data_IF_816969338268
#
_entry.id   IF_816969338268
#
_cell.length_a   1.000
_cell.length_b   1.000
_cell.length_c   1.000
_cell.angle_alpha   90.00
_cell.angle_beta   90.00
_cell.angle_gamma   90.00
#
_symmetry.space_group_name_H-M   'P 1'
#
loop_
_entity.id
_entity.type
_entity.pdbx_description
1 polymer ?
#
# COMPACT_ATOMS: atom_id res chain seq x y z
N UNK A 1 10.11 -7.99 -10.17
CA UNK A 1 12.15 -7.68 -10.51
C UNK A 1 12.81 -8.78 -10.25
N UNK A 2 13.65 -8.82 -11.48
CA UNK A 2 15.36 -9.81 -11.24
C UNK A 2 15.52 -9.13 -10.11
N UNK A 3 16.81 -10.68 -10.07
CA UNK A 3 18.03 -9.72 -8.99
C UNK A 3 19.13 -8.80 -9.23
N UNK A 4 19.50 -8.55 -10.82
CA UNK A 4 20.09 -7.10 -11.68
C UNK A 4 19.32 -6.22 -11.29
N UNK A 5 17.58 -6.07 -11.22
CA UNK A 5 16.71 -4.59 -11.52
C UNK A 5 16.54 -4.46 -10.04
N UNK A 6 16.69 -5.33 -9.37
CA UNK A 6 16.87 -5.08 -7.89
C UNK A 6 18.10 -4.35 -7.03
N UNK A 7 19.43 -4.99 -7.44
CA UNK A 7 20.77 -4.37 -7.68
C UNK A 7 20.75 -3.06 -7.81
N UNK A 8 20.26 -2.74 -9.33
CA UNK A 8 20.32 -1.31 -9.53
C UNK A 8 19.55 -0.44 -9.39
N UNK A 9 18.04 -0.83 -8.47
CA UNK A 9 17.85 0.16 -8.04
C UNK A 9 18.24 0.57 -6.61
N UNK A 10 18.75 -0.54 -6.30
CA UNK A 10 19.43 0.03 -4.80
C UNK A 10 20.60 0.92 -4.87
N UNK A 11 21.59 0.52 -6.28
CA UNK A 11 22.67 1.59 -7.00
C UNK A 11 22.71 3.27 -6.66
N UNK A 12 21.14 3.49 -7.05
CA UNK A 12 20.38 4.89 -7.53
C UNK A 12 19.85 5.16 -6.39
N UNK A 13 19.78 4.69 -4.69
CA UNK A 13 19.16 5.20 -3.68
C UNK A 13 20.71 6.35 -3.69
N UNK A 14 20.32 7.52 -2.85
CA UNK A 14 21.16 8.46 -2.44
C UNK A 14 22.07 8.58 -1.38
N UNK A 15 21.76 7.11 -0.66
CA UNK A 15 22.72 6.86 1.14
C UNK A 15 23.57 5.84 0.60
N UNK A 16 23.33 5.09 -0.86
CA UNK A 16 24.12 4.18 -0.99
C UNK A 16 25.20 4.13 -1.84
N UNK A 17 26.32 3.59 -0.71
CA UNK A 17 27.56 3.67 -1.63
C UNK A 17 28.01 2.34 -2.01
N UNK A 18 28.10 1.39 -1.45
CA UNK A 18 28.46 0.22 -2.12
C UNK A 18 27.28 -0.82 -1.81
N UNK A 19 26.97 -1.80 -3.15
CA UNK A 19 25.87 -2.74 -3.07
C UNK A 19 26.49 -4.34 -3.38
N UNK A 20 26.48 -4.97 -2.40
CA UNK A 20 26.72 -6.32 -2.45
C UNK A 20 25.82 -7.22 -2.88
N UNK A 21 26.55 -8.03 -3.53
CA UNK A 21 25.17 -8.76 -4.49
C UNK A 21 25.16 -10.12 -3.83
N UNK A 22 24.44 -10.93 -4.03
CA UNK A 22 23.88 -12.07 -3.27
C UNK A 22 24.25 -12.72 -1.94
N UNK A 23 23.91 -11.16 -1.52
CA UNK A 23 23.66 -11.06 0.06
C UNK A 23 23.26 -12.37 0.71
N UNK A 24 23.95 -12.92 1.97
CA UNK A 24 23.39 -14.34 2.81
C UNK A 24 21.50 -14.23 3.11
N UNK A 25 20.53 -14.92 2.91
CA UNK A 25 19.68 -14.82 4.50
C UNK A 25 20.03 -14.56 5.52
N UNK A 26 21.37 -15.37 6.21
CA UNK A 26 21.32 -15.37 7.48
C UNK A 26 22.54 -14.30 7.37
N UNK A 27 22.83 -13.43 8.42
CA UNK A 27 24.47 -13.02 7.96
C UNK A 27 24.98 -13.47 9.56
N UNK A 28 26.06 -13.74 8.64
CA UNK A 28 27.08 -14.99 9.11
C UNK A 28 28.30 -14.15 9.86
N UNK A 29 28.96 -14.30 10.75
CA UNK A 29 30.25 -13.48 11.75
C UNK A 29 31.07 -13.29 10.70
N UNK A 30 31.85 -14.32 9.13
CA UNK A 30 32.80 -14.52 8.24
C UNK A 30 31.99 -13.64 7.26
N UNK A 31 30.92 -13.03 7.26
CA UNK A 31 30.42 -12.29 6.09
C UNK A 31 30.46 -10.97 6.50
N UNK A 32 30.39 -10.54 8.28
CA UNK A 32 30.52 -9.58 8.53
C UNK A 32 32.36 -9.00 8.98
N UNK A 33 33.17 -10.03 9.11
CA UNK A 33 34.63 -9.90 8.97
C UNK A 33 35.58 -9.59 7.52
N UNK A 34 34.45 -10.22 7.03
CA UNK A 34 35.02 -9.90 5.24
C UNK A 34 34.41 -8.67 4.79
N UNK A 35 33.44 -8.24 5.08
CA UNK A 35 32.80 -6.73 4.66
C UNK A 35 33.25 -5.35 5.43
N UNK A 36 33.82 -6.06 6.99
CA UNK A 36 34.32 -4.95 7.57
C UNK A 36 33.08 -4.23 8.18
N UNK A 37 31.96 -4.51 8.40
CA UNK A 37 30.75 -4.48 8.74
C UNK A 37 30.83 -3.76 10.60
N UNK A 38 30.71 -3.03 10.48
CA UNK A 38 30.52 -2.49 12.17
C UNK A 38 29.32 -2.55 12.51
N UNK A 39 28.02 -2.17 12.18
CA UNK A 39 26.70 -2.38 12.53
C UNK A 39 26.09 -2.75 11.28
N UNK A 40 24.83 -3.37 11.56
CA UNK A 40 23.67 -4.10 10.93
C UNK A 40 22.14 -3.46 11.39
N UNK A 41 21.58 -1.96 9.85
CA UNK A 41 20.08 -1.73 9.97
C UNK A 41 19.07 -2.92 9.70
N UNK A 42 18.29 -2.78 10.31
CA UNK A 42 17.30 -3.32 9.90
C UNK A 42 15.47 -2.75 10.28
N UNK A 43 14.44 -3.18 10.02
CA UNK A 43 13.36 -2.54 11.33
C UNK A 43 13.55 -3.49 12.76
N UNK A 44 12.99 -3.61 13.85
CA UNK A 44 12.90 -3.85 15.33
C UNK A 44 12.25 -5.91 15.28
N UNK A 45 11.06 -6.33 13.92
CA UNK A 45 10.59 -7.18 14.27
C UNK A 45 11.67 -8.27 13.72
N UNK A 46 11.29 -9.25 14.81
CA UNK A 46 11.49 -10.47 14.62
C UNK A 46 11.83 -11.32 13.39
N UNK A 47 12.61 -11.78 12.64
CA UNK A 47 12.24 -12.74 11.25
C UNK A 47 13.04 -13.63 11.32
N UNK A 48 12.11 -14.78 10.98
CA UNK A 48 11.89 -16.46 11.40
C UNK A 48 12.78 -17.17 10.36
N UNK A 49 13.91 -17.68 10.93
CA UNK A 49 14.95 -18.31 10.24
C UNK A 49 13.77 -19.46 9.39
N UNK A 50 14.41 -20.68 8.42
CA UNK A 50 13.98 -21.80 7.64
C UNK A 50 14.09 -23.22 8.39
N UNK A 51 15.48 -22.70 9.48
CA UNK A 51 15.43 -24.02 10.42
C UNK A 51 14.76 -23.56 12.25
N UNK A 52 13.75 -22.98 11.84
CA UNK A 52 13.11 -23.10 13.49
C UNK A 52 13.98 -21.97 13.96
N UNK A 53 15.16 -20.90 13.51
CA UNK A 53 15.45 -19.89 14.63
C UNK A 53 14.25 -18.54 14.29
N UNK A 54 14.19 -18.18 15.31
CA UNK A 54 12.70 -17.30 16.03
C UNK A 54 13.80 -15.57 15.20
N UNK A 55 14.50 -15.32 15.47
CA UNK A 55 14.92 -14.34 14.74
C UNK A 55 16.35 -14.61 14.34
N UNK A 56 16.44 -14.12 13.14
CA UNK A 56 18.02 -14.31 12.33
C UNK A 56 18.93 -13.53 12.80
N UNK A 57 18.06 -12.25 13.48
CA UNK A 57 19.33 -10.91 13.58
C UNK A 57 20.21 -11.45 15.46
N UNK A 58 19.30 -12.16 15.95
CA UNK A 58 19.53 -12.09 17.87
C UNK A 58 20.74 -12.09 17.81
N UNK A 59 21.95 -13.11 16.74
CA UNK A 59 23.51 -12.78 17.25
C UNK A 59 24.17 -11.18 17.17
N UNK A 60 23.57 -10.61 15.76
CA UNK A 60 23.76 -9.31 16.12
C UNK A 60 23.45 -8.50 17.07
N UNK A 61 22.12 -8.64 17.73
CA UNK A 61 21.36 -8.13 18.53
C UNK A 61 22.71 -8.39 20.30
N UNK A 62 22.69 -9.48 20.55
CA UNK A 62 23.08 -10.18 21.50
C UNK A 62 24.65 -9.33 21.58
N UNK A 63 25.20 -8.97 19.95
CA UNK A 63 26.81 -8.15 20.11
C UNK A 63 26.45 -6.75 20.44
N UNK A 64 25.54 -6.36 20.64
CA UNK A 64 25.17 -4.82 20.00
C UNK A 64 25.89 -4.41 19.04
N UNK A 65 25.58 -4.89 17.87
CA UNK A 65 26.08 -4.51 16.67
C UNK A 65 24.65 -4.54 15.69
N UNK A 66 23.43 -4.35 16.24
CA UNK A 66 22.17 -3.97 15.51
C UNK A 66 21.72 -2.87 16.00
N UNK A 67 21.12 -2.07 14.67
CA UNK A 67 20.73 -0.97 14.61
C UNK A 67 19.63 -0.73 14.26
N UNK A 68 18.19 -0.55 15.05
CA UNK A 68 16.78 -0.58 15.33
C UNK A 68 16.27 0.31 14.06
N UNK A 69 15.71 0.13 13.09
CA UNK A 69 15.00 1.37 12.03
C UNK A 69 13.45 1.34 12.24
N UNK A 70 13.10 2.42 11.77
CA UNK A 70 11.30 2.39 11.69
C UNK A 70 11.01 2.57 10.44
N UNK A 71 9.90 1.41 10.01
CA UNK A 71 8.98 1.44 8.97
C UNK A 71 8.02 2.67 8.58
N UNK A 72 8.88 3.07 7.07
CA UNK A 72 7.88 3.92 6.93
C UNK A 72 6.46 3.63 6.63
N UNK A 73 5.24 4.76 7.62
CA UNK A 73 3.72 4.36 7.13
C UNK A 73 3.44 4.40 5.89
N UNK A 74 2.45 3.73 5.67
CA UNK A 74 1.51 4.17 4.00
C UNK A 74 2.12 3.61 3.03
N UNK A 75 3.32 3.39 3.03
CA UNK A 75 4.14 2.24 1.90
C UNK A 75 4.64 1.26 2.45
N UNK A 76 4.31 0.36 1.19
CA UNK A 76 5.03 -1.09 1.25
C UNK A 76 4.63 -1.83 -0.23
N UNK A 77 5.32 -2.87 -0.29
CA UNK A 77 5.56 -3.70 -1.54
C UNK A 77 3.97 -4.34 -1.86
N UNK A 78 3.77 -4.23 -0.77
CA UNK A 78 2.10 -5.23 -1.19
C UNK A 78 0.76 -4.20 -1.03
N UNK A 79 0.98 -3.24 -0.42
CA UNK A 79 0.34 -1.85 -0.78
C UNK A 79 0.08 -1.41 -1.96
N UNK A 80 1.57 -1.56 -2.42
CA UNK A 80 1.65 -1.17 -3.63
C UNK A 80 0.88 -1.98 -4.94
N UNK A 81 1.02 -3.40 -4.47
CA UNK A 81 0.52 -4.45 -5.42
C UNK A 81 -0.87 -4.71 -5.23
N UNK A 82 -1.61 -4.01 -4.25
CA UNK A 82 -3.22 -3.75 -3.86
C UNK A 82 -3.48 -2.82 -4.58
N UNK A 83 -3.19 -1.49 -4.38
CA UNK A 83 -3.18 0.01 -5.75
C UNK A 83 -3.85 -0.69 -7.03
N UNK A 84 -2.58 -1.45 -7.48
CA UNK A 84 -2.36 -1.84 -8.88
C UNK A 84 -3.19 -2.62 -9.40
N UNK A 85 -3.36 -3.65 -8.01
CA UNK A 85 -4.85 -4.69 -8.63
C UNK A 85 -5.77 -4.64 -8.65
N UNK A 86 -6.34 -3.32 -7.79
CA UNK A 86 -7.24 -2.39 -7.67
C UNK A 86 -7.71 -1.70 -8.81
N UNK A 87 -7.01 -0.90 -8.69
CA UNK A 87 -7.21 0.03 -10.62
C UNK A 87 -7.18 -0.74 -11.75
N UNK A 88 -6.62 -2.15 -11.76
CA UNK A 88 -6.55 -3.00 -12.57
C UNK A 88 -7.79 -3.85 -12.82
N UNK A 89 -8.50 -4.36 -11.89
CA UNK A 89 -9.72 -4.93 -11.69
C UNK A 89 -11.20 -3.98 -11.97
N UNK A 90 -10.85 -2.46 -11.78
CA UNK A 90 -11.70 -1.33 -12.22
C UNK A 90 -11.99 -0.93 -12.99
N UNK A 91 -10.87 -1.74 -14.04
CA UNK A 91 -10.89 -1.53 -15.64
C UNK A 91 -10.08 0.31 -16.26
N UNK A 92 -9.75 0.56 -15.11
CA UNK A 92 -9.08 2.80 -15.06
C UNK A 92 -8.04 2.32 -16.26
N UNK A 93 -7.44 0.98 -16.41
CA UNK A 93 -6.55 1.50 -17.51
C UNK A 93 -6.97 0.70 -18.79
N UNK A 94 -7.80 0.22 -18.53
CA UNK A 94 -8.46 -0.93 -20.20
C UNK A 94 -8.33 0.31 -21.49
N UNK A 95 -8.84 1.30 -21.51
CA UNK A 95 -8.83 2.53 -22.81
C UNK A 95 -7.45 2.54 -23.33
N UNK A 96 -6.35 2.97 -22.24
CA UNK A 96 -4.87 2.86 -22.56
C UNK A 96 -4.29 1.72 -22.72
N UNK A 97 -4.44 0.40 -22.28
CA UNK A 97 -4.19 -1.09 -22.68
C UNK A 97 -4.39 -1.18 -24.20
N UNK A 98 -5.82 -0.66 -24.68
CA UNK A 98 -5.80 -0.77 -25.96
C UNK A 98 -5.16 0.40 -26.71
N UNK A 99 -5.08 1.03 -26.51
CA UNK A 99 -4.18 2.45 -27.45
C UNK A 99 -2.86 2.48 -27.24
N UNK A 100 -2.69 1.32 -26.14
CA UNK A 100 -0.83 0.84 -26.20
C UNK A 100 -0.66 -0.38 -27.04
N UNK A 101 -1.72 -0.88 -27.57
CA UNK A 101 -1.79 -2.33 -28.29
C UNK A 101 -1.50 -3.49 -27.62
N UNK A 102 -2.11 -3.67 -26.51
CA UNK A 102 -2.11 -4.60 -25.06
C UNK A 102 -3.55 -5.10 -24.89
N UNK A 103 -4.57 -5.38 -25.98
CA UNK A 103 -6.07 -5.59 -25.57
C UNK A 103 -5.91 -7.04 -24.68
N UNK A 104 -4.93 -7.67 -25.07
CA UNK A 104 -5.15 -9.26 -24.11
C UNK A 104 -4.99 -9.18 -22.83
N UNK A 105 -4.75 -6.99 -22.31
CA UNK A 105 -4.66 -6.95 -20.71
C UNK A 105 -5.35 -6.80 -20.26
N UNK A 106 -6.74 -6.52 -20.72
CA UNK A 106 -7.63 -5.82 -20.19
C UNK A 106 -8.05 -6.48 -19.02
N UNK A 107 -9.10 -5.73 -18.13
CA UNK A 107 -9.45 -6.12 -17.10
C UNK A 107 -10.78 -7.54 -17.37
N UNK A 108 -10.73 -6.95 -18.12
CA UNK A 108 -12.37 -7.78 -18.88
C UNK A 108 -12.01 -8.90 -19.47
N UNK A 109 -10.40 -9.88 -20.13
CA UNK A 109 -9.67 -10.68 -20.45
C UNK A 109 -9.40 -11.43 -19.65
N UNK A 110 -9.51 -11.38 -18.92
CA UNK A 110 -9.19 -12.60 -17.38
C UNK A 110 -10.06 -13.31 -17.30
N UNK A 111 -10.02 -14.99 -17.07
CA UNK A 111 -11.17 -16.20 -16.88
C UNK A 111 -11.45 -15.74 -15.36
N UNK A 112 -12.99 -15.94 -15.03
CA UNK A 112 -13.65 -15.33 -14.06
C UNK A 112 -13.31 -13.92 -13.62
N UNK A 113 -13.63 -13.30 -13.91
CA UNK A 113 -13.78 -11.34 -13.14
C UNK A 113 -14.90 -11.67 -14.10
N UNK A 114 -16.42 -11.02 -12.80
CA UNK A 114 -17.77 -10.56 -13.15
C UNK A 114 -17.72 -9.64 -13.97
N UNK A 115 -18.36 -9.71 -15.81
CA UNK A 115 -18.29 -8.65 -16.12
C UNK A 115 -19.44 -7.66 -15.29
N UNK A 116 -18.71 -6.65 -15.13
CA UNK A 116 -19.51 -5.59 -14.34
C UNK A 116 -20.24 -4.79 -15.62
N UNK A 117 -21.52 -5.46 -16.20
CA UNK A 117 -22.41 -4.95 -17.09
C UNK A 117 -22.63 -3.55 -17.03
N UNK A 118 -22.24 -2.96 -18.27
CA UNK A 118 -22.58 -1.65 -18.38
C UNK A 118 -23.59 -1.19 -18.41
N UNK A 119 -23.92 -0.36 -17.61
CA UNK A 119 -25.36 -0.30 -17.80
C UNK A 119 -25.80 1.01 -19.23
N UNK A 120 -26.61 -0.17 -19.69
CA UNK A 120 -26.79 0.27 -21.41
C UNK A 120 -27.33 1.56 -21.25
N UNK A 121 -26.60 2.08 -22.35
CA UNK A 121 -27.07 3.78 -22.27
C UNK A 121 -28.21 3.22 -22.98
N UNK A 122 -29.75 3.86 -22.50
CA UNK A 122 -31.49 3.65 -23.19
C UNK A 122 -31.17 5.32 -23.84
N UNK A 123 -30.92 4.93 -25.25
CA UNK A 123 -31.01 6.48 -26.04
C UNK A 123 -32.41 7.00 -25.34
N UNK A 124 -32.26 8.19 -25.32
CA UNK A 124 -33.64 9.27 -24.76
C UNK A 124 -34.78 8.59 -25.85
N UNK A 125 -36.28 8.51 -25.94
CA UNK A 125 -37.10 8.11 -26.73
C UNK A 125 -37.64 9.54 -26.75
N UNK A 126 -38.17 10.29 -27.66
CA UNK A 126 -38.87 11.44 -27.86
C UNK A 126 -40.19 11.35 -27.75
N UNK A 127 -41.16 12.55 -26.94
CA UNK A 127 -42.22 12.02 -26.26
C UNK A 127 -43.67 13.25 -27.48
N UNK A 128 -44.58 12.08 -27.63
CA UNK A 128 -45.45 12.80 -28.69
C UNK A 128 -46.44 12.19 -27.99
N UNK A 129 -47.48 12.87 -27.31
CA UNK A 129 -49.15 12.45 -27.08
C UNK A 129 -49.50 11.99 -26.44
N UNK A 130 -50.55 12.75 -25.23
CA UNK A 130 -51.61 12.72 -24.70
C UNK A 130 -52.11 12.61 -23.40
N UNK A 131 -52.42 13.51 -22.89
CA UNK A 131 -53.72 13.58 -21.69
C UNK A 131 -53.82 12.59 -20.37
N UNK A 132 -54.11 13.41 -19.35
CA UNK A 132 -54.67 12.65 -18.37
C UNK A 132 -54.29 12.55 -17.02
N UNK A 133 -54.10 13.87 -16.34
CA UNK A 133 -54.85 13.78 -14.58
C UNK A 133 -56.13 13.80 -14.12
N UNK A 134 -56.24 13.24 -13.24
CA UNK A 134 -56.41 14.49 -11.94
C UNK A 134 -56.21 13.48 -10.79
N UNK A 135 -54.85 14.21 -9.99
CA UNK A 135 -55.39 14.02 -8.06
C UNK A 135 -56.25 13.16 -7.76
N UNK A 136 -55.68 12.24 -6.65
CA UNK A 136 -56.31 11.48 -5.34
C UNK A 136 -54.96 11.57 -4.60
N UNK A 137 -54.53 12.13 -3.52
CA UNK A 137 -55.14 12.61 -2.22
C UNK A 137 -53.64 11.74 -1.08
N UNK A 138 -53.01 12.82 -0.38
CA UNK A 138 -52.62 13.00 0.85
C UNK A 138 -53.17 12.02 1.54
N UNK A 139 -52.58 11.11 2.42
CA UNK A 139 -53.33 10.33 3.68
C UNK A 139 -52.29 9.33 4.33
N UNK A 140 -51.26 9.75 5.17
CA UNK A 140 -50.68 8.59 6.56
C UNK A 140 -50.27 7.88 6.02
N UNK A 141 -48.73 7.97 6.75
CA UNK A 141 -48.09 6.98 7.77
C UNK A 141 -46.64 7.89 8.49
N UNK A 142 -46.99 8.71 9.02
CA UNK A 142 -45.85 9.05 10.48
C UNK A 142 -46.35 8.02 11.52
N UNK A 143 -45.05 7.02 11.95
CA UNK A 143 -44.51 6.58 13.59
C UNK A 143 -43.55 6.54 13.13
N UNK A 144 -42.82 6.39 14.04
CA UNK A 144 -41.65 6.74 14.09
C UNK A 144 -40.73 5.69 15.17
N UNK A 145 -39.92 5.26 14.73
CA UNK A 145 -39.24 4.50 16.10
C UNK A 145 -37.72 5.15 15.98
N UNK A 146 -37.32 5.84 17.22
CA UNK A 146 -36.08 6.49 17.57
C UNK A 146 -35.69 5.66 18.69
N UNK A 147 -34.32 5.91 18.96
CA UNK A 147 -33.29 5.66 20.53
C UNK A 147 -32.88 3.98 19.92
N UNK A 148 -31.69 3.57 20.46
CA UNK A 148 -30.29 4.29 21.14
C UNK A 148 -29.25 3.51 20.55
N UNK A 149 -28.13 5.02 20.53
CA UNK A 149 -26.84 4.16 21.23
C UNK A 149 -26.18 5.90 21.47
N UNK A 150 -25.83 6.73 21.75
CA UNK A 150 -25.12 7.77 22.76
C UNK A 150 -24.25 6.86 23.53
N UNK A 151 -22.82 6.97 23.28
CA UNK A 151 -21.53 6.64 23.89
C UNK A 151 -20.29 7.51 23.55
N UNK A 152 -20.60 8.54 23.38
CA UNK A 152 -19.21 9.22 22.89
C UNK A 152 -18.57 9.68 24.17
N UNK A 153 -16.89 9.16 24.67
CA UNK A 153 -16.19 8.87 24.96
C UNK A 153 -15.39 10.70 24.89
N UNK A 154 -15.08 11.49 25.13
CA UNK A 154 -14.63 12.61 25.05
C UNK A 154 -13.16 12.80 26.24
N UNK A 155 -12.12 12.24 25.74
CA UNK A 155 -10.67 12.24 25.71
C UNK A 155 -10.19 13.78 25.07
N UNK A 156 -9.74 14.56 26.38
CA UNK A 156 -8.82 16.10 25.83
C UNK A 156 -7.47 15.14 25.71
N UNK A 157 -6.58 15.86 24.14
CA UNK A 157 -5.14 15.34 24.41
C UNK A 157 -4.65 17.33 24.12
N UNK A 158 -4.03 17.55 25.13
CA UNK A 158 -3.01 18.57 25.36
C UNK A 158 -1.86 18.44 23.86
N UNK A 159 -1.80 19.68 23.00
CA UNK A 159 -0.58 19.55 22.41
C UNK A 159 0.97 19.94 22.75
N UNK A 160 1.38 18.81 22.62
CA UNK A 160 3.19 19.01 22.71
C UNK A 160 3.69 19.72 21.74
N UNK A 161 4.77 20.61 22.35
CA UNK A 161 5.04 21.76 21.29
C UNK A 161 6.49 21.14 21.16
N UNK A 162 5.85 21.34 19.61
CA UNK A 162 7.36 21.00 18.87
C UNK A 162 8.37 21.91 18.64
N UNK A 163 9.34 22.29 19.43
CA UNK A 163 10.69 23.50 18.70
C UNK A 163 11.61 22.97 19.23
N UNK A 164 12.49 22.76 18.03
CA UNK A 164 13.99 22.91 17.75
C UNK A 164 14.65 22.79 16.18
N UNK A 165 15.25 23.47 15.94
CA UNK A 165 15.71 23.40 14.34
C UNK A 165 16.48 22.22 14.17
N UNK A 166 16.45 22.21 12.89
CA UNK A 166 17.51 21.24 12.13
C UNK A 166 18.66 21.86 11.67
N UNK A 167 20.03 21.07 12.15
CA UNK A 167 21.48 21.07 12.56
C UNK A 167 21.99 21.08 11.30
N UNK A 168 22.22 21.96 10.17
CA UNK A 168 22.96 21.89 8.69
C UNK A 168 24.76 21.11 9.56
N UNK A 169 24.85 20.42 8.43
CA UNK A 169 26.12 19.96 8.46
C UNK A 169 26.93 21.06 7.53
N UNK A 170 28.27 20.86 8.08
CA UNK A 170 29.45 21.89 7.09
C UNK A 170 29.88 21.17 5.93
N UNK A 171 29.91 21.87 5.00
CA UNK A 171 30.25 22.03 3.84
C UNK A 171 31.80 21.16 3.68
N UNK A 172 32.22 20.03 3.39
CA UNK A 172 33.57 19.68 2.34
C UNK A 172 33.37 19.19 1.37
#
# INVERSE_FOLDING_TARGET
MTHTERCECVRHCRWVDEVVADAPWVVTQEFIDLHKIDYVAHDEDPYAGSDGTTDIYQMLKDQGKFLPTRRTPGVSTSDLLHRIVASYRHGEWDPKLVRSGRPELQSTSMPGTPQLRSRAHTPPHSPLGGLGSPLKSLAGAFTAIEKAVVGGGSGTVSPHKLDSPAKTPPAV
#
